data_IF_696118030631
#
_entry.id   IF_696118030631
#
_cell.length_a   1.000
_cell.length_b   1.000
_cell.length_c   1.000
_cell.angle_alpha   90.00
_cell.angle_beta   90.00
_cell.angle_gamma   90.00
#
_symmetry.space_group_name_H-M   'P 1'
#
loop_
_entity.id
_entity.type
_entity.pdbx_description
1 polymer ?
#
# COMPACT_ATOMS: atom_id res chain seq x y z
N UNK A 1 -21.21 6.36 -12.21
CA UNK A 1 -20.06 6.68 -11.64
C UNK A 1 -18.55 6.10 -11.78
N UNK A 2 -18.18 6.31 -13.28
CA UNK A 2 -16.89 5.76 -13.46
C UNK A 2 -16.28 7.28 -13.54
N UNK A 3 -16.34 8.39 -13.65
CA UNK A 3 -16.13 9.81 -13.74
C UNK A 3 -14.93 10.19 -12.92
N UNK A 4 -14.69 9.79 -12.37
CA UNK A 4 -13.82 10.48 -11.10
C UNK A 4 -12.89 9.48 -10.99
N UNK A 5 -12.40 8.41 -11.85
CA UNK A 5 -11.30 7.51 -11.42
C UNK A 5 -9.94 8.14 -12.16
N UNK A 6 -10.24 9.23 -13.39
CA UNK A 6 -9.03 9.76 -13.64
C UNK A 6 -8.34 10.98 -13.01
N UNK A 7 -8.68 11.28 -11.34
CA UNK A 7 -8.19 12.37 -11.01
C UNK A 7 -7.20 11.71 -9.59
N UNK A 8 -6.95 10.18 -9.62
CA UNK A 8 -6.25 9.69 -8.53
C UNK A 8 -4.98 9.09 -9.43
N UNK A 9 -5.21 8.75 -10.42
CA UNK A 9 -3.49 8.73 -11.57
C UNK A 9 -2.85 9.66 -11.70
N UNK A 10 -2.36 10.54 -10.97
CA UNK A 10 -1.28 11.19 -12.25
C UNK A 10 0.10 10.56 -12.86
N UNK A 11 -0.04 9.54 -13.95
CA UNK A 11 0.32 8.52 -14.19
C UNK A 11 2.03 9.12 -14.90
N UNK A 12 1.97 10.81 -14.85
CA UNK A 12 2.56 11.35 -16.20
C UNK A 12 3.95 11.85 -14.53
N UNK A 13 3.11 12.52 -13.78
CA UNK A 13 4.11 13.10 -12.91
C UNK A 13 4.88 12.11 -11.87
N UNK A 14 3.82 10.85 -11.85
CA UNK A 14 4.53 9.49 -11.30
C UNK A 14 5.83 9.32 -12.00
N UNK A 15 5.88 8.91 -13.45
CA UNK A 15 6.13 8.34 -13.96
C UNK A 15 7.78 9.67 -14.03
N UNK A 16 7.60 10.64 -14.42
CA UNK A 16 8.71 11.25 -14.63
C UNK A 16 9.70 11.28 -12.89
N UNK A 17 8.66 11.24 -12.12
CA UNK A 17 9.69 11.46 -10.56
C UNK A 17 11.11 9.63 -10.85
N UNK A 18 9.84 8.43 -11.11
CA UNK A 18 10.33 7.33 -11.65
C UNK A 18 11.62 8.05 -12.57
N UNK A 19 11.78 7.89 -13.22
CA UNK A 19 12.72 8.65 -14.72
C UNK A 19 13.72 9.54 -14.25
N UNK A 20 13.83 10.20 -12.96
CA UNK A 20 14.54 11.25 -12.55
C UNK A 20 15.53 10.67 -11.21
N UNK A 21 14.86 9.47 -10.55
CA UNK A 21 15.38 8.83 -9.70
C UNK A 21 16.18 7.56 -10.27
N UNK A 22 16.25 6.93 -11.25
CA UNK A 22 16.56 6.14 -12.12
C UNK A 22 17.85 6.95 -12.63
N UNK A 23 18.16 8.14 -13.29
CA UNK A 23 18.90 9.17 -13.87
C UNK A 23 19.98 9.43 -12.67
N UNK A 24 19.37 9.31 -11.60
CA UNK A 24 20.69 9.94 -9.98
C UNK A 24 20.88 8.63 -9.02
N UNK A 25 20.37 7.29 -9.97
CA UNK A 25 20.78 6.28 -8.79
C UNK A 25 20.24 6.27 -7.68
N UNK A 26 19.12 6.52 -7.16
CA UNK A 26 18.26 7.20 -6.13
C UNK A 26 17.12 6.18 -5.85
N UNK A 27 17.04 5.82 -4.53
CA UNK A 27 15.56 4.58 -4.29
C UNK A 27 14.54 5.38 -4.35
N UNK A 28 13.46 4.44 -5.25
CA UNK A 28 12.10 4.94 -5.73
C UNK A 28 11.40 4.75 -5.19
N UNK A 29 11.18 3.70 -4.26
CA UNK A 29 10.13 3.49 -3.52
C UNK A 29 10.53 2.31 -2.31
N UNK A 30 9.54 2.81 -1.42
CA UNK A 30 9.96 1.92 -0.43
C UNK A 30 8.54 1.07 -0.15
N UNK A 31 9.20 -0.32 -0.03
CA UNK A 31 7.86 -1.26 0.03
C UNK A 31 7.90 -1.61 1.26
N UNK A 32 7.05 -1.65 1.95
CA UNK A 32 6.62 -2.07 3.40
C UNK A 32 5.22 -2.71 3.95
N UNK A 33 5.36 -3.73 5.13
CA UNK A 33 4.36 -4.43 5.52
C UNK A 33 4.21 -4.28 6.82
N UNK A 34 2.43 -3.98 7.16
CA UNK A 34 2.31 -3.27 8.11
C UNK A 34 2.41 -4.91 9.59
N UNK A 35 1.91 -6.02 9.04
CA UNK A 35 1.45 -6.95 9.39
C UNK A 35 1.45 -8.58 8.98
N UNK A 36 1.68 -9.53 9.19
CA UNK A 36 1.62 -10.89 8.42
C UNK A 36 0.44 -11.73 8.60
N UNK A 37 -0.10 -10.86 8.79
CA UNK A 37 -1.26 -11.63 9.17
C UNK A 37 -2.21 -11.97 7.59
N UNK A 38 -2.46 -12.82 7.42
CA UNK A 38 -3.49 -12.96 6.27
C UNK A 38 -4.44 -14.59 5.99
N UNK A 39 -5.49 -14.16 5.62
CA UNK A 39 -6.95 -14.54 5.50
C UNK A 39 -6.69 -15.38 4.58
N UNK A 40 -6.08 -15.67 3.55
CA UNK A 40 -6.04 -16.96 2.94
C UNK A 40 -4.42 -17.38 2.78
N UNK A 41 -4.44 -18.37 1.78
CA UNK A 41 -3.35 -19.44 2.24
C UNK A 41 -3.05 -19.99 0.30
N UNK A 42 -2.68 -18.47 -0.29
CA UNK A 42 -2.64 -18.66 -1.92
C UNK A 42 -1.10 -20.03 -1.91
N UNK A 43 -1.59 -20.77 -2.72
CA UNK A 43 -0.42 -21.94 -3.10
C UNK A 43 0.70 -21.58 -3.42
N UNK A 44 0.70 -20.58 -4.38
CA UNK A 44 2.17 -19.71 -4.66
C UNK A 44 2.45 -18.59 -3.86
N UNK A 45 2.26 -18.30 -2.38
CA UNK A 45 2.47 -17.39 -1.71
C UNK A 45 4.00 -17.24 -1.14
N UNK A 46 4.83 -17.00 -1.20
CA UNK A 46 6.58 -16.95 -1.02
C UNK A 46 6.13 -16.52 0.39
N UNK A 47 5.46 -16.14 0.74
CA UNK A 47 5.58 -15.68 2.62
C UNK A 47 5.33 -17.03 3.50
N UNK A 48 4.74 -18.08 2.49
CA UNK A 48 4.36 -19.32 3.01
C UNK A 48 3.31 -19.48 4.52
N UNK A 49 4.14 -19.90 5.34
CA UNK A 49 3.04 -20.26 6.94
C UNK A 49 3.81 -19.01 7.73
N UNK A 50 4.72 -18.06 7.13
CA UNK A 50 5.26 -17.06 8.34
C UNK A 50 4.68 -16.82 9.59
N UNK A 51 5.11 -16.92 11.11
CA UNK A 51 4.30 -16.97 11.97
C UNK A 51 4.19 -15.19 12.44
N UNK A 52 3.07 -15.08 12.83
CA UNK A 52 2.90 -13.57 13.25
C UNK A 52 3.54 -12.75 13.93
N UNK A 53 4.35 -12.12 13.46
CA UNK A 53 5.63 -11.22 14.06
C UNK A 53 4.64 -10.58 15.46
N UNK A 54 5.17 -11.20 16.78
CA UNK A 54 4.51 -10.48 17.67
C UNK A 54 4.48 -9.11 18.53
N UNK A 55 5.88 -8.77 17.63
CA UNK A 55 5.56 -7.07 18.07
C UNK A 55 5.29 -6.28 16.91
N UNK A 56 4.65 -5.06 17.49
CA UNK A 56 3.78 -4.32 16.26
C UNK A 56 4.73 -2.75 16.19
N UNK A 57 5.53 -2.42 15.48
CA UNK A 57 6.06 -0.99 15.31
C UNK A 57 4.81 -0.13 15.83
N UNK A 58 5.32 0.48 16.29
CA UNK A 58 4.30 1.65 16.72
C UNK A 58 3.92 2.53 15.91
N UNK A 59 2.54 3.35 15.74
CA UNK A 59 3.00 4.67 15.04
C UNK A 59 3.57 5.96 15.45
N UNK A 60 3.75 5.80 16.55
CA UNK A 60 4.96 7.01 16.47
C UNK A 60 6.07 6.39 16.20
N UNK A 61 6.65 5.22 15.98
CA UNK A 61 7.99 4.82 15.24
C UNK A 61 7.69 4.55 14.08
N UNK A 62 6.32 4.78 13.32
CA UNK A 62 5.99 4.60 11.96
C UNK A 62 5.60 6.34 11.55
N UNK A 63 5.63 7.29 12.21
CA UNK A 63 5.65 8.76 11.78
C UNK A 63 7.05 9.20 11.94
N UNK A 64 8.26 8.89 12.97
CA UNK A 64 9.37 9.11 12.87
C UNK A 64 10.30 8.70 11.60
N UNK A 65 9.67 7.39 11.21
CA UNK A 65 10.53 6.91 9.79
C UNK A 65 10.26 7.47 8.33
N UNK A 66 8.65 7.53 8.35
CA UNK A 66 8.15 8.80 7.53
C UNK A 66 8.93 9.68 7.28
N UNK A 67 8.85 10.67 8.41
CA UNK A 67 9.96 11.64 8.52
C UNK A 67 10.68 12.36 7.62
N UNK A 68 11.85 10.88 8.08
CA UNK A 68 13.31 10.47 7.87
C UNK A 68 12.96 10.45 6.37
N UNK A 69 12.42 9.10 5.89
CA UNK A 69 12.36 8.65 4.34
C UNK A 69 12.02 9.86 3.68
N UNK A 70 10.88 11.04 4.16
CA UNK A 70 10.12 11.90 3.15
C UNK A 70 11.26 13.10 3.02
N UNK A 71 12.06 13.15 4.36
CA UNK A 71 12.97 14.18 4.68
C UNK A 71 14.40 13.64 3.40
N UNK A 72 14.47 12.44 3.20
CA UNK A 72 15.43 11.83 2.15
C UNK A 72 15.27 12.12 0.54
N UNK A 73 13.87 12.37 0.86
CA UNK A 73 13.09 13.22 -0.68
C UNK A 73 12.00 11.45 -1.68
N UNK A 74 12.05 10.74 -0.39
CA UNK A 74 11.40 9.42 -0.93
C UNK A 74 9.62 9.78 -0.74
N UNK A 75 9.09 9.95 -2.28
CA UNK A 75 8.31 10.31 -2.55
C UNK A 75 7.14 8.83 -2.51
N UNK A 76 7.51 7.49 -2.86
CA UNK A 76 6.50 6.27 -2.84
C UNK A 76 6.91 5.32 -1.76
N UNK A 77 5.55 4.93 -1.42
CA UNK A 77 5.24 4.23 -0.29
C UNK A 77 4.16 3.30 -0.83
N UNK A 78 4.81 1.71 -0.41
CA UNK A 78 3.69 0.92 -1.65
C UNK A 78 3.86 -0.06 0.20
N UNK A 79 2.27 -0.37 0.40
CA UNK A 79 2.19 -1.61 1.20
C UNK A 79 1.87 -2.54 0.87
N UNK A 80 2.66 -3.72 0.98
CA UNK A 80 2.64 -5.24 0.34
C UNK A 80 2.57 -6.57 1.30
N UNK A 81 2.93 -7.53 0.51
CA UNK A 81 3.07 -8.52 1.77
C UNK A 81 2.11 -9.53 2.14
N UNK A 82 1.33 -9.65 2.78
CA UNK A 82 0.35 -10.13 3.55
C UNK A 82 -1.11 -9.66 3.52
N UNK A 83 -1.67 -9.47 4.05
CA UNK A 83 -3.64 -8.85 4.06
C UNK A 83 -3.13 -7.58 5.10
N UNK A 84 -2.75 -6.53 4.15
CA UNK A 84 -2.90 -5.62 4.95
C UNK A 84 -3.61 -4.48 6.03
N UNK A 85 -4.94 -5.43 5.21
CA UNK A 85 -6.09 -4.38 6.04
C UNK A 85 -6.70 -5.38 6.89
N UNK A 86 -6.02 -6.59 7.84
CA UNK A 86 -6.31 -7.01 8.59
C UNK A 86 -5.42 -6.78 10.24
N UNK A 87 -5.06 -5.58 9.52
CA UNK A 87 -4.28 -5.01 10.60
C UNK A 87 -5.01 -3.26 10.78
N UNK A 88 -5.86 -3.12 11.52
CA UNK A 88 -6.27 -1.99 11.43
C UNK A 88 -5.54 0.03 11.56
N UNK A 89 -3.69 -0.81 11.59
CA UNK A 89 -3.06 0.38 12.23
C UNK A 89 -2.53 0.64 11.02
N UNK A 90 -2.62 0.20 9.54
CA UNK A 90 -2.94 0.65 8.42
C UNK A 90 -3.43 2.23 8.39
N UNK A 91 -4.83 1.68 8.34
CA UNK A 91 -5.31 3.15 7.88
C UNK A 91 -4.36 4.68 8.78
N UNK A 92 -4.25 4.48 10.26
CA UNK A 92 -3.28 5.32 10.95
C UNK A 92 -2.21 5.59 9.87
N UNK A 93 -1.17 4.46 9.59
CA UNK A 93 -0.09 5.03 8.53
C UNK A 93 -1.06 5.87 7.23
N UNK A 94 -1.44 5.20 6.48
CA UNK A 94 -2.37 6.15 5.37
C UNK A 94 -2.68 7.26 5.83
N UNK A 95 -3.10 7.89 6.70
CA UNK A 95 -3.62 9.15 7.30
C UNK A 95 -2.54 9.62 7.70
N UNK A 96 -1.40 9.42 8.25
CA UNK A 96 0.04 10.13 8.21
C UNK A 96 0.61 10.28 7.30
N UNK A 97 0.71 9.26 5.93
CA UNK A 97 1.25 9.80 4.64
C UNK A 97 -0.11 10.75 4.17
N UNK A 98 -0.82 10.96 4.60
CA UNK A 98 -2.06 11.83 3.55
C UNK A 98 -1.84 12.92 4.23
N UNK A 99 -1.00 13.27 5.21
CA UNK A 99 -0.80 14.86 6.27
C UNK A 99 0.28 15.54 4.88
N UNK A 100 1.40 14.91 4.38
CA UNK A 100 2.26 14.74 3.53
C UNK A 100 1.91 14.98 2.01
N UNK A 101 1.21 14.57 1.52
CA UNK A 101 0.61 13.80 0.15
C UNK A 101 0.63 15.23 -1.04
N UNK A 102 0.00 16.26 -0.49
CA UNK A 102 -0.15 17.67 -0.90
C UNK A 102 1.13 17.98 -1.03
N UNK A 103 1.59 18.79 0.07
CA UNK A 103 3.12 19.38 0.05
C UNK A 103 4.41 18.76 -0.50
N UNK A 104 4.38 17.29 -0.22
CA UNK A 104 5.79 17.18 -0.60
C UNK A 104 5.22 16.11 -2.03
N UNK A 105 3.96 16.00 -2.44
CA UNK A 105 3.42 15.43 -3.71
C UNK A 105 4.00 13.30 -3.54
N UNK A 106 3.38 13.20 -2.00
CA UNK A 106 3.73 11.78 -1.87
C UNK A 106 2.35 11.04 -2.43
N UNK A 107 2.90 9.97 -3.23
CA UNK A 107 2.25 8.43 -3.62
C UNK A 107 2.33 7.42 -3.01
N UNK A 108 1.27 6.91 -2.59
CA UNK A 108 1.36 5.77 -1.56
C UNK A 108 0.17 4.86 -2.49
N UNK A 109 0.00 3.73 -1.80
CA UNK A 109 -0.78 2.57 -2.01
C UNK A 109 -0.86 1.06 -1.50
N UNK A 110 -1.81 0.22 -1.43
CA UNK A 110 -2.03 -1.07 -0.96
C UNK A 110 -2.03 -2.10 -1.75
N UNK A 111 -1.11 -2.76 -1.66
CA UNK A 111 -2.27 -4.52 -2.44
C UNK A 111 -2.69 -4.79 -1.24
N UNK A 112 -3.51 -5.64 -1.66
CA UNK A 112 -5.20 -6.42 -0.97
C UNK A 112 -5.60 -7.89 -1.65
N UNK A 113 -5.92 -8.69 -0.82
CA UNK A 113 -6.32 -10.20 -1.42
C UNK A 113 -7.64 -9.70 -2.04
N UNK A 114 -8.33 -8.44 -1.79
CA UNK A 114 -9.91 -7.81 -1.26
C UNK A 114 -10.86 -8.45 -0.99
N UNK A 115 -10.49 -9.83 -0.19
CA UNK A 115 -11.21 -10.46 0.48
C UNK A 115 -11.77 -10.07 2.13
N UNK A 116 -10.78 -8.99 2.69
CA UNK A 116 -11.19 -8.42 3.91
C UNK A 116 -12.25 -6.95 4.07
N UNK A 117 -12.71 -6.76 2.70
CA UNK A 117 -13.49 -5.55 2.74
C UNK A 117 -14.78 -5.29 2.34
N UNK A 118 -15.64 -5.05 2.97
CA UNK A 118 -17.05 -4.32 2.45
C UNK A 118 -16.84 -3.29 1.36
N UNK A 119 -18.43 -2.86 1.27
CA UNK A 119 -18.04 -1.45 1.03
C UNK A 119 -18.02 -0.40 1.60
N UNK A 120 -18.02 -0.66 2.99
CA UNK A 120 -17.71 0.31 3.86
C UNK A 120 -16.04 0.47 4.15
N UNK A 121 -15.99 -0.79 4.32
CA UNK A 121 -13.98 -0.91 4.32
C UNK A 121 -13.36 -0.33 2.92
N UNK A 122 -13.86 -0.26 1.60
CA UNK A 122 -13.64 0.80 1.10
C UNK A 122 -13.85 1.97 0.95
N UNK A 123 -14.54 2.62 1.98
CA UNK A 123 -14.87 3.80 1.53
C UNK A 123 -13.75 4.49 2.76
N UNK A 124 -13.37 3.60 3.52
CA UNK A 124 -12.68 3.74 4.65
C UNK A 124 -10.96 4.05 4.20
N UNK A 125 -10.82 2.74 3.21
CA UNK A 125 -9.86 3.44 2.30
C UNK A 125 -9.12 4.66 1.17
N UNK A 126 -10.82 4.99 0.92
CA UNK A 126 -10.48 6.17 -0.03
C UNK A 126 -10.64 7.04 0.87
N UNK A 127 -11.46 7.70 2.14
CA UNK A 127 -11.09 8.96 3.05
C UNK A 127 -9.68 9.00 3.52
N UNK A 128 -8.67 7.67 3.16
CA UNK A 128 -7.35 8.30 3.58
C UNK A 128 -6.72 9.27 2.46
N UNK A 129 -7.35 9.23 1.56
CA UNK A 129 -6.82 9.75 0.16
C UNK A 129 -5.60 9.30 -0.43
N UNK A 130 -5.19 8.08 -0.32
CA UNK A 130 -5.00 6.40 -1.21
C UNK A 130 -4.84 7.36 -2.21
N UNK A 131 -3.17 6.70 -3.11
CA UNK A 131 -3.47 7.04 -4.58
C UNK A 131 -3.66 5.86 -5.74
N UNK A 132 -3.55 4.79 -4.90
CA UNK A 132 -4.10 3.62 -5.90
C UNK A 132 -4.17 2.48 -4.32
N UNK A 133 -5.44 1.84 -4.71
CA UNK A 133 -5.79 0.45 -4.43
C UNK A 133 -5.20 -0.88 -5.52
N UNK A 134 -4.07 -1.73 -4.92
CA UNK A 134 -4.16 -3.12 -5.90
C UNK A 134 -4.57 -4.13 -5.61
N UNK A 135 -5.38 -4.41 -6.22
CA UNK A 135 -5.77 -5.84 -6.11
C UNK A 135 -5.35 -7.36 -6.78
N UNK A 136 -4.97 -8.21 -5.92
CA UNK A 136 -4.66 -9.51 -6.32
C UNK A 136 -5.37 -10.20 -7.21
N UNK A 137 -5.60 -10.72 -8.59
CA UNK A 137 -6.43 -11.43 -8.98
C UNK A 137 -5.34 -12.41 -9.77
N UNK A 138 -5.72 -13.76 -9.72
CA UNK A 138 -5.05 -14.97 -10.55
C UNK A 138 -5.83 -15.10 -11.43
N UNK A 139 -6.84 -14.80 -12.05
CA UNK A 139 -7.59 -14.62 -13.20
C UNK A 139 -8.82 -15.00 -12.74
N UNK A 140 -9.93 -15.13 -13.83
CA UNK A 140 -11.53 -15.45 -13.04
C UNK A 140 -11.92 -16.22 -12.37
N UNK A 141 -12.99 -16.64 -12.23
CA UNK A 141 -13.94 -17.52 -11.50
C UNK A 141 -12.82 -18.70 -10.33
N UNK A 142 -13.51 -19.80 -10.69
CA UNK A 142 -12.47 -21.00 -10.75
C UNK A 142 -11.21 -21.05 -10.70
N UNK A 143 -10.12 -20.47 -11.79
CA UNK A 143 -9.05 -20.24 -11.25
C UNK A 143 -8.52 -19.29 -10.22
N UNK A 144 -9.10 -18.34 -9.88
CA UNK A 144 -8.81 -17.71 -8.93
C UNK A 144 -8.93 -18.64 -7.29
N UNK A 145 -10.17 -19.11 -7.30
CA UNK A 145 -10.25 -19.93 -6.09
C UNK A 145 -9.14 -20.91 -6.27
N UNK A 146 -8.42 -21.60 -7.52
CA UNK A 146 -7.55 -22.81 -6.87
C UNK A 146 -6.62 -22.58 -6.73
N UNK A 147 -6.32 -21.16 -6.70
CA UNK A 147 -4.79 -20.60 -6.83
C UNK A 147 -4.51 -20.13 -5.23
N UNK A 148 -5.60 -19.08 -4.94
CA UNK A 148 -6.21 -18.48 -3.94
C UNK A 148 -7.05 -19.26 -2.50
#
# INVERSE_FOLDING_TARGET
MIGNLKKYIDKASFMEHIDAKLRQNEPMIIDSFVSNKCNLKCRHCYFGDARPISESVSLARWRSFLDEAIGMGMKHFHFSGKESFLDNRIFDILNLLAEYKEDRKIFYGVVSNGMSMDIQGYDEVLATNISYLEISLEGSGKYNDLIR
#
